data_IF_805152037555
#
_entry.id   IF_805152037555
#
_cell.length_a   1.000
_cell.length_b   1.000
_cell.length_c   1.000
_cell.angle_alpha   90.00
_cell.angle_beta   90.00
_cell.angle_gamma   90.00
#
_symmetry.space_group_name_H-M   'P 1'
#
loop_
_entity.id
_entity.type
_entity.pdbx_description
1 polymer ?
#
# COMPACT_ATOMS: atom_id res chain seq x y z
N UNK A 1 -21.08 -14.89 24.72
CA UNK A 1 -20.35 -13.28 25.01
C UNK A 1 -20.26 -12.89 23.70
N UNK A 2 -20.76 -11.85 23.71
CA UNK A 2 -21.13 -11.07 22.16
C UNK A 2 -19.72 -9.82 22.44
N UNK A 3 -18.82 -10.05 22.02
CA UNK A 3 -18.27 -8.96 22.09
C UNK A 3 -18.56 -7.99 20.69
N UNK A 4 -19.50 -7.07 21.72
CA UNK A 4 -19.20 -5.42 21.09
C UNK A 4 -18.36 -5.35 20.51
N UNK A 5 -18.84 -5.10 18.74
CA UNK A 5 -17.46 -4.11 18.58
C UNK A 5 -17.87 -2.89 18.71
N UNK A 6 -16.10 -2.44 19.62
CA UNK A 6 -15.67 -1.39 19.70
C UNK A 6 -16.03 -0.44 18.55
N UNK A 7 -17.18 0.58 18.50
CA UNK A 7 -16.53 1.46 17.30
C UNK A 7 -15.30 2.46 17.65
N UNK A 8 -14.56 2.17 16.59
CA UNK A 8 -13.65 3.26 16.17
C UNK A 8 -14.04 4.67 16.71
N UNK A 9 -12.90 5.48 17.68
CA UNK A 9 -13.33 6.56 18.03
C UNK A 9 -12.85 7.67 16.04
N UNK A 10 -13.65 8.46 15.84
CA UNK A 10 -13.18 8.92 14.71
C UNK A 10 -11.54 9.74 14.97
N UNK A 11 -11.67 10.37 16.03
CA UNK A 11 -10.25 11.08 15.87
C UNK A 11 -8.65 9.54 15.95
N UNK A 12 -9.19 8.91 16.17
CA UNK A 12 -8.00 7.93 16.36
C UNK A 12 -7.55 7.04 14.89
N UNK A 13 -9.21 7.00 14.42
CA UNK A 13 -9.02 6.50 12.65
C UNK A 13 -8.35 7.66 12.09
N UNK A 14 -8.74 9.16 12.11
CA UNK A 14 -7.99 10.03 11.39
C UNK A 14 -6.62 10.02 11.90
N UNK A 15 -6.26 10.00 12.95
CA UNK A 15 -4.73 10.07 13.59
C UNK A 15 -4.09 8.59 13.01
N UNK A 16 -4.73 7.54 12.65
CA UNK A 16 -3.81 6.60 11.96
C UNK A 16 -3.59 6.26 10.42
N UNK A 17 -4.94 7.22 9.97
CA UNK A 17 -4.88 7.68 8.55
C UNK A 17 -3.64 8.34 8.22
N UNK A 18 -3.30 9.21 9.02
CA UNK A 18 -2.93 10.52 8.86
C UNK A 18 -1.18 9.83 8.75
N UNK A 19 -0.73 9.30 10.12
CA UNK A 19 -0.08 8.52 10.02
C UNK A 19 0.53 7.62 9.35
N UNK A 20 0.22 6.62 9.06
CA UNK A 20 0.15 6.16 7.77
C UNK A 20 0.41 6.01 6.66
N UNK A 21 -0.38 7.69 6.20
CA UNK A 21 -0.21 7.95 4.89
C UNK A 21 0.97 8.91 5.11
N UNK A 22 1.52 9.42 5.74
CA UNK A 22 2.78 9.87 6.09
C UNK A 22 3.54 9.30 6.08
N UNK A 23 3.94 7.72 6.31
CA UNK A 23 5.39 6.97 6.81
C UNK A 23 5.01 6.82 4.96
N UNK A 24 3.82 6.39 4.52
CA UNK A 24 3.79 5.77 3.06
C UNK A 24 4.41 7.10 2.09
N UNK A 25 4.16 7.78 2.15
CA UNK A 25 4.58 9.18 1.27
C UNK A 25 6.18 9.55 1.53
N UNK A 26 6.30 9.82 2.99
CA UNK A 26 7.66 10.09 3.29
C UNK A 26 8.53 8.61 3.09
N UNK A 27 7.85 7.55 3.31
CA UNK A 27 8.93 6.35 3.00
C UNK A 27 9.40 6.23 1.18
N UNK A 28 8.28 6.49 0.69
CA UNK A 28 8.50 6.26 -1.01
C UNK A 28 9.58 7.20 -1.40
N UNK A 29 9.40 8.60 -0.94
CA UNK A 29 10.31 10.31 -1.23
C UNK A 29 12.00 9.34 -0.97
N UNK A 30 12.18 8.52 0.57
CA UNK A 30 13.33 8.57 0.65
C UNK A 30 13.91 6.95 -0.08
N UNK A 31 13.33 6.19 -1.10
CA UNK A 31 13.56 5.33 -1.49
C UNK A 31 13.43 5.28 -2.76
N UNK A 32 13.48 6.46 -3.23
CA UNK A 32 12.63 6.97 -4.78
C UNK A 32 14.12 7.28 -5.32
N UNK A 33 15.63 7.63 -5.16
CA UNK A 33 16.41 7.95 -5.87
C UNK A 33 17.08 7.37 -7.11
N UNK A 34 16.34 5.75 -7.35
CA UNK A 34 16.81 5.79 -8.56
C UNK A 34 15.98 5.26 -9.63
N UNK A 35 15.34 6.45 -10.29
CA UNK A 35 14.81 6.56 -11.33
C UNK A 35 14.19 5.71 -12.44
N UNK A 36 13.71 4.90 -12.76
CA UNK A 36 13.18 3.82 -14.05
C UNK A 36 12.95 4.69 -15.39
N UNK A 37 12.07 5.65 -15.02
CA UNK A 37 11.70 5.98 -16.10
C UNK A 37 11.48 8.21 -15.50
N UNK A 38 12.59 8.68 -15.98
CA UNK A 38 12.75 10.02 -15.65
C UNK A 38 11.75 10.80 -15.24
N UNK A 39 11.74 11.17 -14.00
CA UNK A 39 10.27 12.05 -13.70
C UNK A 39 8.90 11.54 -13.89
N UNK A 40 8.91 10.19 -13.89
CA UNK A 40 7.76 9.26 -13.84
C UNK A 40 8.02 8.20 -12.85
N UNK A 41 8.80 7.15 -13.09
CA UNK A 41 8.38 5.77 -12.04
C UNK A 41 9.97 5.67 -11.81
N UNK A 42 10.21 5.51 -10.61
CA UNK A 42 11.15 5.33 -9.47
C UNK A 42 11.08 4.30 -8.58
N UNK A 43 12.01 3.59 -8.22
CA UNK A 43 12.13 2.42 -7.71
C UNK A 43 11.50 2.67 -6.30
N UNK A 44 10.35 1.83 -6.08
CA UNK A 44 9.32 2.31 -4.59
C UNK A 44 10.31 0.78 -3.55
N UNK A 45 11.16 0.94 -2.60
CA UNK A 45 11.70 0.28 -2.02
C UNK A 45 10.63 -0.61 -0.61
N UNK A 46 9.75 0.59 -0.59
CA UNK A 46 8.54 0.78 0.61
C UNK A 46 7.27 0.40 -0.22
N UNK A 47 7.16 0.01 -1.72
CA UNK A 47 5.89 -0.25 -2.18
C UNK A 47 4.95 -1.32 -1.51
N UNK A 48 5.43 -1.83 -0.29
CA UNK A 48 4.50 -2.64 0.90
C UNK A 48 4.37 -2.45 1.54
N UNK A 49 4.20 -1.19 1.87
CA UNK A 49 3.50 -0.30 2.91
C UNK A 49 2.30 -0.04 2.99
N UNK A 50 1.39 0.08 2.32
CA UNK A 50 -0.21 -0.06 1.76
C UNK A 50 -0.50 -1.60 2.32
N UNK A 51 0.17 -2.42 1.93
CA UNK A 51 -0.14 -3.88 2.25
C UNK A 51 -0.46 -4.07 3.39
N UNK A 52 1.00 -3.45 4.04
CA UNK A 52 0.82 -4.05 5.41
C UNK A 52 0.25 -3.60 6.69
N UNK A 53 -0.03 -2.19 6.09
CA UNK A 53 -1.66 -1.46 6.78
C UNK A 53 -2.43 -1.70 6.63
N UNK A 54 -3.00 -1.94 5.34
CA UNK A 54 -4.17 -2.73 5.09
C UNK A 54 -4.45 -4.01 6.07
N UNK A 55 -3.14 -4.69 6.01
CA UNK A 55 -3.45 -6.12 6.65
C UNK A 55 -3.68 -6.09 8.23
N UNK A 56 -2.75 -5.08 8.99
CA UNK A 56 -2.98 -4.76 10.02
C UNK A 56 -4.05 -3.58 10.39
N UNK A 57 -4.26 -2.54 10.08
CA UNK A 57 -5.68 -1.47 10.56
C UNK A 57 -6.81 -1.97 9.85
N UNK A 58 -7.16 -2.44 8.80
CA UNK A 58 -7.92 -2.65 7.95
C UNK A 58 -8.07 -1.58 6.68
N UNK A 59 -9.10 -2.41 5.72
CA UNK A 59 -8.79 -1.64 4.53
C UNK A 59 -8.88 -0.50 4.15
N UNK A 60 -9.86 0.33 5.22
CA UNK A 60 -9.66 1.77 4.83
C UNK A 60 -8.65 2.74 5.06
N UNK A 61 -7.66 2.12 6.37
CA UNK A 61 -6.72 2.75 6.73
C UNK A 61 -5.72 2.36 5.46
N UNK A 62 -5.60 0.50 4.85
CA UNK A 62 -4.11 0.38 3.64
C UNK A 62 -5.05 1.61 2.61
N UNK A 63 -6.14 0.91 2.16
CA UNK A 63 -6.12 2.20 0.61
C UNK A 63 -5.90 3.67 0.72
N UNK A 64 -6.27 4.23 2.16
CA UNK A 64 -6.04 5.76 2.51
C UNK A 64 -4.53 5.91 2.62
N UNK A 65 -3.88 4.96 3.10
CA UNK A 65 -2.33 4.95 3.34
C UNK A 65 -1.61 5.30 1.98
N UNK A 66 -2.20 4.16 0.99
CA UNK A 66 -1.54 3.88 -0.08
C UNK A 66 -2.11 4.87 -0.97
N UNK A 67 -3.32 5.90 -1.42
CA UNK A 67 -3.71 6.16 -1.77
C UNK A 67 -3.18 7.99 -1.26
N UNK A 68 -3.40 8.11 -0.30
CA UNK A 68 -2.80 9.68 -0.13
C UNK A 68 -1.42 9.76 0.13
N UNK A 69 -0.98 8.77 0.77
CA UNK A 69 0.72 8.54 0.73
C UNK A 69 1.40 8.83 -0.46
N UNK A 70 0.83 7.98 -1.77
CA UNK A 70 1.29 8.08 -3.02
C UNK A 70 1.38 9.33 -3.53
N UNK A 71 -0.12 10.37 -3.28
CA UNK A 71 -0.04 11.83 -3.54
C UNK A 71 0.76 12.81 -2.91
N UNK A 72 1.05 12.35 -1.32
CA UNK A 72 2.22 13.05 -0.64
C UNK A 72 4.09 12.90 -1.18
N UNK A 73 3.58 11.72 -1.69
CA UNK A 73 5.47 11.52 -2.27
C UNK A 73 5.04 11.92 -3.48
N UNK A 74 4.42 12.52 -4.38
CA UNK A 74 4.26 12.50 -5.88
C UNK A 74 4.21 14.13 -5.53
N UNK A 75 3.36 14.88 -4.64
CA UNK A 75 3.69 16.32 -4.38
C UNK A 75 5.08 16.82 -3.94
N UNK A 76 5.38 16.03 -2.96
CA UNK A 76 6.65 16.60 -2.35
C UNK A 76 7.90 16.08 -3.34
N UNK A 77 8.49 14.96 -4.03
CA UNK A 77 8.78 14.93 -5.16
C UNK A 77 9.12 15.43 -6.26
N UNK A 78 8.17 16.55 -6.51
CA UNK A 78 7.77 17.35 -7.50
C UNK A 78 7.25 16.18 -8.91
N UNK A 79 6.85 15.18 -8.14
CA UNK A 79 6.79 14.23 -10.12
C UNK A 79 4.63 14.29 -10.12
N UNK A 80 3.84 15.01 -8.84
CA UNK A 80 2.42 15.49 -9.14
C UNK A 80 2.08 15.58 -10.45
N UNK A 81 1.97 14.88 -10.88
CA UNK A 81 0.69 15.64 -13.10
C UNK A 81 -0.81 15.57 -12.44
N UNK A 82 -1.73 16.74 -12.50
CA UNK A 82 -2.72 16.93 -12.03
C UNK A 82 -3.81 15.91 -12.98
N UNK A 83 -3.36 15.59 -14.10
CA UNK A 83 -4.39 13.85 -15.02
C UNK A 83 -3.87 13.15 -14.35
N UNK A 84 -3.06 12.88 -13.78
CA UNK A 84 -3.44 11.28 -13.21
C UNK A 84 -3.29 10.72 -12.23
N UNK A 85 -3.73 11.88 -11.08
CA UNK A 85 -4.56 11.27 -9.73
C UNK A 85 -5.48 9.81 -9.33
N UNK A 86 -6.59 9.97 -10.38
CA UNK A 86 -7.54 8.83 -10.27
C UNK A 86 -6.67 7.72 -9.91
N UNK A 87 -6.03 7.72 -11.67
CA UNK A 87 -5.33 6.17 -11.18
C UNK A 87 -4.37 5.52 -10.21
N UNK A 88 -3.53 7.03 -9.87
CA UNK A 88 -2.65 6.64 -8.77
C UNK A 88 -3.46 6.24 -7.48
N UNK A 89 -4.55 7.02 -7.36
CA UNK A 89 -5.21 7.35 -6.24
C UNK A 89 -5.87 5.96 -5.88
N UNK A 90 -6.60 5.35 -7.04
CA UNK A 90 -7.62 3.95 -7.26
C UNK A 90 -6.04 2.73 -7.23
N UNK A 91 -4.86 3.31 -8.19
CA UNK A 91 -4.22 1.77 -8.29
C UNK A 91 -3.36 1.71 -6.99
N UNK A 92 -2.68 2.68 -6.70
CA UNK A 92 -2.26 2.62 -4.80
C UNK A 92 -2.61 2.28 -4.06
N UNK A 93 -4.33 2.35 -3.85
CA UNK A 93 -5.40 2.26 -2.82
C UNK A 93 -5.35 1.10 -2.47
N UNK A 94 -5.72 0.64 -4.08
CA UNK A 94 -6.08 -1.49 -4.35
C UNK A 94 -4.83 -2.21 -3.56
N UNK A 95 -4.24 -1.88 -3.71
CA UNK A 95 -2.73 -2.54 -2.93
C UNK A 95 -3.22 -2.45 -1.43
N UNK A 96 -3.47 -1.54 -0.68
CA UNK A 96 -3.60 -1.70 0.98
C UNK A 96 -5.21 -2.05 0.67
N UNK A 97 -5.90 -1.93 0.01
CA UNK A 97 -7.74 -2.13 0.24
C UNK A 97 -7.80 -3.58 0.21
N UNK A 98 -7.18 -4.49 -0.59
CA UNK A 98 -7.68 -6.16 -1.32
C UNK A 98 -6.72 -6.93 -0.06
N UNK A 99 -5.53 -6.72 -0.12
CA UNK A 99 -5.14 -6.91 1.74
C UNK A 99 -5.46 -7.00 2.71
N UNK A 100 -5.99 -5.23 3.33
CA UNK A 100 -6.70 -5.54 4.05
C UNK A 100 -8.21 -6.59 4.39
N UNK A 101 -8.75 -6.33 3.01
CA UNK A 101 -10.68 -7.36 3.02
C UNK A 101 -10.22 -8.42 3.65
N UNK A 102 -8.57 -9.27 3.08
CA UNK A 102 -8.64 -10.72 2.55
C UNK A 102 -7.89 -11.10 3.68
N UNK A 103 -6.89 -10.54 4.29
CA UNK A 103 -6.37 -11.21 5.17
C UNK A 103 -6.60 -10.60 6.75
N UNK A 104 -6.74 -11.41 7.39
CA UNK A 104 -6.61 -10.98 8.84
C UNK A 104 -5.13 -10.88 9.83
N UNK A 105 -4.68 -9.81 10.77
CA UNK A 105 -3.53 -10.45 10.98
C UNK A 105 -3.24 -11.45 12.00
N UNK A 106 -3.95 -12.15 12.62
CA UNK A 106 -4.54 -13.23 13.63
C UNK A 106 -3.69 -14.74 12.55
N UNK A 107 -4.30 -14.30 11.28
CA UNK A 107 -3.84 -15.31 10.43
C UNK A 107 -2.32 -15.61 10.00
N UNK A 108 -1.85 -14.19 10.16
CA UNK A 108 -0.86 -13.55 9.83
C UNK A 108 0.37 -14.26 10.92
N UNK A 109 0.50 -14.91 11.39
CA UNK A 109 1.26 -15.21 12.96
C UNK A 109 1.30 -16.71 12.82
N UNK A 110 0.70 -17.53 11.34
CA UNK A 110 1.08 -18.87 10.66
C UNK A 110 1.54 -18.82 9.43
N UNK A 111 2.19 -19.97 8.87
CA UNK A 111 2.81 -19.92 8.03
C UNK A 111 1.85 -19.80 7.32
N UNK A 112 0.89 -20.65 7.02
CA UNK A 112 -0.31 -20.34 5.56
C UNK A 112 -0.72 -19.43 6.11
N UNK A 113 -1.16 -18.32 6.95
CA UNK A 113 -1.65 -17.50 6.59
C UNK A 113 -1.19 -16.02 6.36
N UNK A 114 0.79 -16.27 6.16
CA UNK A 114 1.72 -15.61 5.86
C UNK A 114 1.92 -15.98 4.56
N UNK A 115 2.08 -16.91 3.69
CA UNK A 115 1.66 -17.36 2.07
C UNK A 115 0.73 -16.43 1.38
N UNK A 116 -0.34 -16.52 2.66
CA UNK A 116 -1.63 -15.78 1.93
C UNK A 116 -1.93 -14.49 1.87
N UNK A 117 -1.25 -14.09 2.67
CA UNK A 117 -0.69 -12.46 3.30
C UNK A 117 0.27 -12.01 1.90
N UNK A 118 1.23 -13.08 1.41
CA UNK A 118 2.14 -12.41 0.21
C UNK A 118 1.10 -12.83 -1.11
N UNK A 119 0.61 -13.77 -1.35
CA UNK A 119 -0.13 -14.16 -2.24
C UNK A 119 -1.11 -12.80 -3.04
N UNK A 120 -1.84 -12.13 -2.04
CA UNK A 120 -2.84 -11.44 -1.73
C UNK A 120 -2.48 -10.06 -2.25
N UNK A 121 -1.14 -9.90 -1.34
CA UNK A 121 -0.54 -8.31 -1.75
C UNK A 121 0.10 -8.48 -2.89
N UNK A 122 0.93 -9.58 -3.05
CA UNK A 122 1.45 -9.78 -5.04
C UNK A 122 0.23 -9.50 -5.98
N UNK A 123 -1.06 -10.01 -5.71
CA UNK A 123 -2.11 -10.10 -6.50
C UNK A 123 -2.51 -8.29 -6.53
N UNK A 124 -2.75 -8.24 -5.64
CA UNK A 124 -3.22 -6.67 -5.34
C UNK A 124 -2.16 -5.26 -5.92
N UNK A 125 -0.79 -5.96 -6.21
CA UNK A 125 0.00 -4.79 -6.93
C UNK A 125 0.24 -5.69 -8.76
N UNK A 126 -0.41 -6.61 -8.84
CA UNK A 126 -0.61 -6.98 -9.90
C UNK A 126 -1.82 -6.46 -10.88
N UNK A 127 -2.67 -6.39 -9.82
CA UNK A 127 -3.85 -5.56 -10.60
C UNK A 127 -3.78 -3.96 -10.26
N UNK A 128 -2.90 -2.90 -9.42
CA UNK A 128 -2.81 -1.90 -9.53
C UNK A 128 -1.50 -1.61 -10.96
N UNK A 129 -0.77 -2.31 -11.29
CA UNK A 129 0.16 -1.84 -12.45
C UNK A 129 -1.06 -1.76 -13.58
N UNK A 130 -1.77 -2.18 -13.94
CA UNK A 130 -2.14 -1.69 -15.40
C UNK A 130 -3.17 -0.56 -15.20
N UNK A 131 -3.59 -0.25 -13.63
CA UNK A 131 -4.59 1.15 -13.72
C UNK A 131 -3.82 2.31 -13.67
N UNK A 132 -2.68 2.32 -13.36
CA UNK A 132 -1.66 3.39 -13.23
C UNK A 132 -0.87 3.72 -14.51
N UNK A 133 -0.61 2.55 -15.30
CA UNK A 133 -0.13 2.26 -16.43
C UNK A 133 -1.13 3.30 -17.89
N UNK A 134 -2.34 2.80 -17.26
CA UNK A 134 -3.38 3.90 -18.06
C UNK A 134 -3.14 4.84 -17.87
N UNK A 135 -3.13 5.46 -16.61
CA UNK A 135 -3.13 6.87 -16.34
C UNK A 135 -1.36 7.43 -17.09
N UNK A 136 -0.27 7.05 -17.34
CA UNK A 136 0.88 7.19 -17.84
C UNK A 136 0.65 7.51 -19.37
N UNK A 137 -0.28 6.30 -20.11
CA UNK A 137 -0.29 6.66 -21.12
C UNK A 137 -1.06 7.45 -21.84
N UNK A 138 -2.50 7.79 -20.78
CA UNK A 138 -3.25 8.67 -21.38
C UNK A 138 -2.48 10.50 -21.60
N UNK A 139 -1.43 10.55 -20.64
CA UNK A 139 -0.88 11.85 -20.50
C UNK A 139 0.41 12.07 -21.23
N UNK A 140 0.75 10.88 -22.15
CA UNK A 140 1.72 10.70 -23.00
C UNK A 140 3.02 10.02 -22.02
N UNK A 141 3.03 10.85 -21.06
CA UNK A 141 4.65 9.92 -19.97
C UNK A 141 4.73 9.15 -20.65
N UNK A 142 4.59 7.66 -20.98
CA UNK A 142 5.08 7.02 -21.24
C UNK A 142 3.81 5.17 -21.56
N UNK A 143 3.89 4.75 -22.97
CA UNK A 143 2.97 4.18 -23.71
C UNK A 143 2.69 2.84 -22.50
N UNK A 144 1.86 2.37 -22.93
CA UNK A 144 0.98 1.15 -21.61
C UNK A 144 2.33 0.40 -21.27
N UNK A 145 2.60 -0.37 -22.47
CA UNK A 145 3.20 -1.64 -22.16
C UNK A 145 4.56 -1.21 -21.34
N UNK A 146 5.41 -0.46 -21.77
CA UNK A 146 6.78 -0.23 -20.87
C UNK A 146 6.29 0.05 -20.04
N UNK A 147 5.44 1.21 -19.24
CA UNK A 147 4.79 1.68 -17.76
C UNK A 147 4.43 0.31 -17.27
N UNK A 148 3.77 -0.53 -17.69
CA UNK A 148 3.55 -1.78 -17.00
C UNK A 148 4.54 -2.90 -16.65
N UNK A 149 5.66 -2.48 -17.40
CA UNK A 149 6.87 -3.55 -17.11
C UNK A 149 7.05 -2.53 -15.73
N UNK A 150 7.80 -1.19 -16.09
CA UNK A 150 8.73 -0.58 -15.18
C UNK A 150 7.92 -0.40 -13.90
N UNK A 151 6.76 -0.39 -13.77
CA UNK A 151 5.44 -0.58 -12.47
C UNK A 151 5.89 -1.32 -11.61
N UNK A 152 6.01 -2.72 -12.47
CA UNK A 152 5.80 -4.21 -11.94
C UNK A 152 7.31 -4.58 -11.72
N UNK A 153 8.53 -4.26 -12.04
CA UNK A 153 10.19 -4.23 -11.64
C UNK A 153 9.67 -3.05 -10.01
N UNK A 154 9.54 -1.77 -10.46
CA UNK A 154 9.27 -1.03 -9.41
C UNK A 154 8.70 -1.89 -8.06
N UNK A 155 7.62 -2.56 -7.94
CA UNK A 155 6.67 -2.18 -7.34
C UNK A 155 6.65 -3.75 -6.76
N UNK A 156 5.92 -4.77 -7.75
CA UNK A 156 6.35 -6.10 -7.07
C UNK A 156 7.14 -6.90 -6.42
N UNK A 157 8.50 -7.06 -7.01
CA UNK A 157 9.46 -7.70 -6.15
C UNK A 157 9.71 -7.10 -4.12
N UNK A 158 9.56 -5.43 -4.27
CA UNK A 158 9.20 -5.02 -2.72
C UNK A 158 7.94 -5.38 -2.03
N UNK A 159 6.89 -5.41 -2.58
CA UNK A 159 5.63 -5.89 -2.13
C UNK A 159 5.84 -7.44 -1.62
N UNK A 160 6.04 -8.37 -2.84
CA UNK A 160 6.67 -9.37 -2.17
C UNK A 160 7.85 -10.36 -1.11
N UNK A 161 8.35 -8.89 -0.84
CA UNK A 161 9.75 -9.83 0.32
C UNK A 161 8.92 -8.58 0.84
N UNK A 162 9.04 -7.48 1.32
CA UNK A 162 8.78 -6.72 1.87
C UNK A 162 7.57 -6.88 3.24
N UNK A 163 6.25 -7.70 2.20
CA UNK A 163 5.10 -7.64 3.00
C UNK A 163 4.93 -8.75 4.07
N UNK A 164 5.65 -9.77 3.62
CA UNK A 164 5.71 -10.38 4.12
C UNK A 164 6.59 -10.49 5.68
N UNK A 165 7.80 -10.48 5.35
CA UNK A 165 8.67 -9.91 6.78
C UNK A 165 8.37 -8.95 7.27
N UNK A 166 7.90 -7.67 7.21
CA UNK A 166 7.21 -7.13 7.93
C UNK A 166 6.02 -7.17 9.15
N UNK A 167 5.10 -7.73 8.24
CA UNK A 167 3.75 -8.43 9.04
C UNK A 167 4.12 -9.78 9.70
N UNK A 168 4.93 -10.48 9.74
CA UNK A 168 5.82 -11.28 10.61
C UNK A 168 6.26 -11.22 11.61
N UNK A 169 6.63 -10.18 11.47
CA UNK A 169 8.12 -9.13 12.64
C UNK A 169 6.71 -8.27 13.17
N UNK A 170 5.52 -7.82 12.95
CA UNK A 170 5.20 -6.93 13.44
C UNK A 170 3.66 -7.50 14.24
N UNK A 171 2.79 -8.33 13.63
CA UNK A 171 1.54 -8.53 13.68
C UNK A 171 1.35 -9.60 14.68
N UNK A 172 2.49 -10.60 14.94
CA UNK A 172 1.86 -11.03 16.38
C UNK A 172 1.90 -10.18 17.56
N UNK A 173 2.97 -9.22 17.68
CA UNK A 173 3.16 -8.00 18.96
C UNK A 173 2.16 -7.35 19.24
N UNK A 174 1.47 -7.03 18.11
CA UNK A 174 0.19 -5.79 17.85
C UNK A 174 -0.78 -6.91 18.40
N UNK A 175 -1.05 -8.61 17.81
CA UNK A 175 -2.35 -8.89 17.96
C UNK A 175 -2.49 -9.53 19.61
N UNK A 176 -1.11 -9.76 20.06
CA UNK A 176 -0.77 -10.14 21.84
C UNK A 176 -1.58 -8.99 22.76
N UNK A 177 -0.93 -7.35 22.00
CA UNK A 177 -1.03 -6.36 23.09
C UNK A 177 -2.66 -6.29 22.76
N UNK A 178 -3.70 -6.78 21.70
CA UNK A 178 -4.83 -6.14 22.09
C UNK A 178 -5.10 -4.82 20.93
N UNK A 179 -3.69 -4.43 20.14
CA UNK A 179 -3.57 -3.19 19.51
C UNK A 179 -4.83 -3.13 18.08
N UNK A 180 -5.24 -4.18 17.76
CA UNK A 180 -5.57 -4.87 16.57
C UNK A 180 -6.97 -4.81 16.72
N UNK A 181 -7.96 -3.97 18.19
CA UNK A 181 -9.40 -4.28 17.98
C UNK A 181 -10.12 -3.04 17.10
N UNK A 182 -9.14 -2.35 16.37
CA UNK A 182 -9.33 -1.33 15.83
C UNK A 182 -9.47 -1.21 14.37
N UNK A 183 -9.57 -2.52 13.79
CA UNK A 183 -9.44 -3.00 12.02
C UNK A 183 -11.15 -1.84 11.68
N UNK A 184 -10.45 -0.62 10.86
CA UNK A 184 -11.62 -0.24 9.83
C UNK A 184 -11.16 -0.75 8.49
#
# INVERSE_FOLDING_TARGET
MSLSKSKVDPLTAVAYIAITSAVTGVGFLLTAPIPLIPGAIHWRVLAFLPCVFGILFGPIIGFLSGAIGNTLWALLGGYFNPATPIFDLVGVGLTGLIPGLLVKPEESSTSKGLVKATIVSFVSGVIMVPIVAIGFDWVGVAPFIPACVMLALSDLPPILVGTPIVVRAVAPSLVRRGLLKWRL
#
